data_IF_228396533323
#
_entry.id   IF_228396533323
#
_cell.length_a   1.000
_cell.length_b   1.000
_cell.length_c   1.000
_cell.angle_alpha   90.00
_cell.angle_beta   90.00
_cell.angle_gamma   90.00
#
_symmetry.space_group_name_H-M   'P 1'
#
loop_
_entity.id
_entity.type
_entity.pdbx_description
1 polymer ?
#
# COMPACT_ATOMS: atom_id res chain seq x y z
N UNK A 1 35.09 -13.07 -83.17
CA UNK A 1 35.98 -13.07 -81.52
C UNK A 1 35.78 -12.27 -80.94
N UNK A 2 35.00 -12.89 -78.95
CA UNK A 2 35.31 -11.87 -77.59
C UNK A 2 33.96 -10.64 -77.82
N UNK A 3 33.27 -10.39 -76.86
CA UNK A 3 32.82 -11.24 -75.90
C UNK A 3 31.60 -10.55 -75.38
N UNK A 4 30.85 -11.21 -74.80
CA UNK A 4 31.02 -11.58 -73.19
C UNK A 4 30.46 -10.68 -72.14
N UNK A 5 29.20 -10.69 -71.71
CA UNK A 5 28.47 -9.75 -70.38
C UNK A 5 29.27 -9.56 -69.70
N UNK A 6 28.82 -8.50 -69.12
CA UNK A 6 28.78 -8.31 -67.15
C UNK A 6 28.56 -6.99 -66.84
N UNK A 7 27.02 -7.15 -66.56
CA UNK A 7 26.57 -6.51 -65.18
C UNK A 7 26.52 -6.67 -64.20
N UNK A 8 26.97 -6.32 -63.56
CA UNK A 8 27.23 -6.10 -61.98
C UNK A 8 27.95 -4.86 -60.98
N UNK A 9 27.85 -4.00 -60.28
CA UNK A 9 27.88 -3.51 -59.17
C UNK A 9 27.12 -2.08 -58.80
N UNK A 10 25.47 -2.37 -58.63
CA UNK A 10 25.07 -1.43 -58.29
C UNK A 10 23.90 -1.45 -56.64
N UNK A 11 24.58 -2.60 -55.76
CA UNK A 11 23.62 -2.57 -54.47
C UNK A 11 24.61 -3.43 -53.21
N UNK A 12 25.28 -2.65 -52.63
CA UNK A 12 26.04 -2.76 -51.51
C UNK A 12 26.63 -1.54 -50.73
N UNK A 13 25.59 -0.52 -50.64
CA UNK A 13 25.87 0.49 -49.74
C UNK A 13 24.55 0.95 -48.60
N UNK A 14 23.41 0.54 -48.73
CA UNK A 14 22.14 0.85 -47.97
C UNK A 14 21.55 -0.07 -47.47
N UNK A 15 22.39 -1.13 -46.86
CA UNK A 15 21.96 -2.47 -46.16
C UNK A 15 22.38 -2.57 -44.89
N UNK A 16 23.20 -1.72 -43.91
CA UNK A 16 23.57 -1.95 -42.68
C UNK A 16 23.18 -0.92 -41.48
N UNK A 17 22.60 0.34 -42.05
CA UNK A 17 22.11 0.87 -40.95
C UNK A 17 20.79 0.95 -40.25
N UNK A 18 19.71 0.32 -40.88
CA UNK A 18 18.72 -0.21 -40.44
C UNK A 18 18.30 -1.58 -39.59
N UNK A 19 19.77 -2.36 -39.27
CA UNK A 19 19.55 -3.08 -38.46
C UNK A 19 19.66 -2.79 -37.31
N UNK A 20 20.66 -1.87 -36.94
CA UNK A 20 21.27 -1.17 -35.50
C UNK A 20 20.45 -0.31 -34.76
N UNK A 21 19.23 0.33 -35.41
CA UNK A 21 18.17 0.88 -34.65
C UNK A 21 16.95 0.04 -33.94
N UNK A 22 16.74 -1.18 -34.84
CA UNK A 22 15.67 -2.22 -33.94
C UNK A 22 16.11 -2.74 -32.86
N UNK A 23 17.14 -2.96 -32.43
CA UNK A 23 17.88 -2.98 -31.15
C UNK A 23 17.05 -2.87 -29.49
N UNK A 24 17.08 -1.54 -29.72
CA UNK A 24 16.66 -0.43 -28.53
C UNK A 24 15.87 -0.59 -27.96
N UNK A 25 14.59 -1.28 -28.61
CA UNK A 25 13.01 -1.52 -27.87
C UNK A 25 12.90 -2.37 -27.18
N UNK A 26 13.71 -3.72 -26.87
CA UNK A 26 13.76 -4.36 -26.05
C UNK A 26 14.32 -4.33 -24.83
N UNK A 27 13.81 -3.31 -24.37
CA UNK A 27 13.59 -2.74 -22.92
C UNK A 27 12.56 -3.98 -22.11
N UNK A 28 12.60 -5.44 -22.09
CA UNK A 28 11.75 -6.14 -21.16
C UNK A 28 11.94 -5.51 -19.77
N UNK A 29 11.17 -4.45 -19.16
CA UNK A 29 10.71 -4.43 -18.04
C UNK A 29 10.33 -5.27 -17.36
N UNK A 30 10.90 -6.21 -16.40
CA UNK A 30 10.24 -6.56 -15.53
C UNK A 30 9.08 -6.14 -14.62
N UNK A 31 7.82 -6.36 -15.47
CA UNK A 31 6.74 -6.15 -14.65
C UNK A 31 7.00 -6.73 -13.42
N UNK A 32 7.18 -6.21 -12.14
CA UNK A 32 6.72 -6.84 -10.20
C UNK A 32 5.71 -7.55 -10.64
N UNK A 33 4.93 -8.81 -11.21
CA UNK A 33 4.04 -9.36 -11.10
C UNK A 33 3.76 -9.99 -9.40
N UNK A 34 3.43 -8.80 -8.43
CA UNK A 34 3.02 -9.34 -7.13
C UNK A 34 1.58 -9.92 -7.55
N UNK A 35 1.85 -10.86 -6.97
CA UNK A 35 0.31 -11.80 -7.08
C UNK A 35 -0.31 -11.08 -5.70
N UNK A 36 -1.40 -10.54 -5.50
CA UNK A 36 -2.00 -10.34 -4.14
C UNK A 36 -2.28 -11.77 -3.26
N UNK A 37 -1.71 -11.19 -2.12
CA UNK A 37 -1.91 -12.17 -1.44
C UNK A 37 -2.76 -12.15 0.30
N UNK A 38 -3.75 -12.45 0.59
CA UNK A 38 -4.46 -11.95 2.17
C UNK A 38 -4.05 -13.38 2.98
N UNK A 39 -3.28 -12.90 4.08
CA UNK A 39 -2.79 -13.26 5.30
C UNK A 39 -3.06 -12.70 6.66
N UNK A 40 -4.50 -13.01 6.67
CA UNK A 40 -5.03 -12.15 8.04
C UNK A 40 -4.94 -13.16 9.57
N UNK A 41 -4.25 -14.27 9.61
CA UNK A 41 -4.62 -15.02 11.14
C UNK A 41 -5.99 -14.21 11.62
N UNK A 42 -5.48 -14.42 13.00
CA UNK A 42 -6.57 -13.87 13.86
C UNK A 42 -7.11 -12.61 13.43
N UNK A 43 -6.51 -12.02 13.04
CA UNK A 43 -6.81 -10.19 12.78
C UNK A 43 -7.68 -10.27 11.67
N UNK A 44 -8.51 -11.38 11.49
CA UNK A 44 -9.65 -11.23 10.12
C UNK A 44 -11.12 -10.64 10.68
N UNK A 45 -11.69 -10.99 11.97
CA UNK A 45 -12.39 -10.12 12.35
C UNK A 45 -12.19 -8.68 12.22
N UNK A 46 -11.18 -7.81 12.91
CA UNK A 46 -11.31 -6.71 12.73
C UNK A 46 -11.15 -6.07 11.20
N UNK A 47 -10.62 -6.96 10.32
CA UNK A 47 -9.97 -6.27 9.14
C UNK A 47 -11.95 -6.48 8.30
N UNK A 48 -13.16 -7.37 8.72
CA UNK A 48 -14.23 -7.27 8.39
C UNK A 48 -14.96 -6.11 8.80
N UNK A 49 -14.51 -5.77 10.32
CA UNK A 49 -15.25 -4.47 10.90
C UNK A 49 -14.47 -3.56 10.08
N UNK A 50 -13.47 -3.15 9.41
CA UNK A 50 -13.02 -2.18 8.82
C UNK A 50 -13.57 -2.21 7.39
N UNK A 51 -13.99 -3.14 6.73
CA UNK A 51 -14.86 -3.06 5.38
C UNK A 51 -15.72 -2.51 5.30
N UNK A 52 -16.42 -3.75 6.73
CA UNK A 52 -17.99 -2.95 7.17
C UNK A 52 -17.95 -1.67 7.51
N UNK A 53 -17.29 -0.68 7.87
CA UNK A 53 -17.01 0.30 8.66
C UNK A 53 -16.83 1.56 7.09
N UNK A 54 -16.34 0.85 6.30
CA UNK A 54 -16.13 1.57 4.58
C UNK A 54 -17.63 1.61 4.69
N UNK A 55 -18.04 0.50 4.12
CA UNK A 55 -19.39 0.35 3.56
C UNK A 55 -20.59 1.52 3.95
N UNK A 56 -20.28 1.27 4.93
CA UNK A 56 -21.59 2.29 6.10
C UNK A 56 -21.03 3.74 5.85
N UNK A 57 -20.10 3.78 5.24
CA UNK A 57 -19.25 5.61 5.17
C UNK A 57 -19.54 5.53 3.44
N UNK A 58 -19.99 5.32 2.81
CA UNK A 58 -19.97 4.79 1.39
C UNK A 58 -19.19 4.52 0.51
N UNK A 59 -18.36 3.89 1.14
CA UNK A 59 -17.05 3.50 0.41
C UNK A 59 -16.83 1.58 0.22
N UNK A 60 -17.10 1.18 -0.77
CA UNK A 60 -17.00 0.09 -1.19
C UNK A 60 -15.68 -0.72 -1.37
N UNK A 61 -14.90 -1.17 0.17
CA UNK A 61 -13.60 -1.23 -0.20
C UNK A 61 -13.29 -2.59 0.58
N UNK A 62 -12.99 -3.51 -0.34
CA UNK A 62 -12.31 -4.90 0.06
C UNK A 62 -10.63 -4.44 0.10
N UNK A 63 -9.95 -5.67 0.97
CA UNK A 63 -8.95 -6.29 1.54
C UNK A 63 -8.20 -6.61 0.84
N UNK A 64 -8.02 -6.76 -0.36
CA UNK A 64 -7.46 -8.43 -1.44
C UNK A 64 -5.93 -8.63 -0.96
N UNK A 65 -5.18 -7.74 -0.47
CA UNK A 65 -3.58 -8.12 -0.56
C UNK A 65 -3.17 -7.55 0.94
N UNK A 66 -2.69 -8.16 1.94
CA UNK A 66 -2.70 -7.98 3.08
C UNK A 66 -1.64 -8.71 4.33
N UNK A 67 -1.17 -8.73 4.83
CA UNK A 67 -0.04 -9.26 5.56
C UNK A 67 -0.35 -8.89 7.18
N UNK A 68 -0.77 -9.67 7.82
CA UNK A 68 -0.68 -8.96 9.07
C UNK A 68 -0.22 -10.34 10.06
N UNK A 69 1.12 -9.91 10.74
CA UNK A 69 1.72 -10.45 11.93
C UNK A 69 2.31 -10.02 12.76
N UNK A 70 2.61 -10.38 13.74
CA UNK A 70 3.29 -10.02 14.77
C UNK A 70 5.03 -10.45 14.73
N UNK A 71 5.46 -9.24 15.05
CA UNK A 71 7.15 -9.27 14.84
C UNK A 71 7.61 -8.08 15.64
N UNK A 72 9.21 -8.23 15.28
CA UNK A 72 10.25 -7.15 15.89
C UNK A 72 10.35 -5.91 14.79
N UNK A 73 10.65 -4.77 15.97
CA UNK A 73 10.53 -3.76 15.58
C UNK A 73 11.35 -3.05 15.95
N UNK A 74 12.14 -2.01 14.87
CA UNK A 74 13.22 -0.92 15.46
C UNK A 74 12.98 -0.18 16.89
N UNK A 75 12.25 0.53 16.24
CA UNK A 75 12.10 1.39 17.34
C UNK A 75 11.22 0.51 18.67
N UNK A 76 11.63 1.07 20.02
CA UNK A 76 10.91 0.57 21.26
C UNK A 76 9.43 1.28 21.17
N UNK A 77 9.19 2.38 20.93
CA UNK A 77 8.07 3.17 20.99
C UNK A 77 6.70 2.28 19.72
N UNK A 78 7.17 1.68 18.63
CA UNK A 78 6.07 1.10 18.13
C UNK A 78 5.50 0.54 18.55
N UNK A 79 4.04 0.35 18.14
CA UNK A 79 3.10 -0.39 18.78
C UNK A 79 2.54 -1.58 17.56
N UNK A 80 2.37 -0.38 16.40
CA UNK A 80 2.11 -0.76 14.88
C UNK A 80 3.24 -0.28 13.44
N UNK A 81 3.36 -1.17 12.75
CA UNK A 81 4.07 -0.74 11.65
C UNK A 81 3.37 -1.17 10.48
N UNK A 82 3.39 -0.07 9.38
CA UNK A 82 3.30 -0.96 8.14
C UNK A 82 4.41 -0.66 7.29
N UNK A 83 4.63 -2.50 6.58
CA UNK A 83 5.55 -2.46 5.52
C UNK A 83 5.29 -2.41 4.05
N UNK A 84 6.02 -1.78 2.98
CA UNK A 84 5.50 -1.23 1.97
C UNK A 84 6.54 -1.17 1.36
N UNK A 85 7.01 -2.94 0.98
CA UNK A 85 8.06 -2.52 -0.12
C UNK A 85 7.29 -2.85 -1.40
N UNK A 86 8.17 -2.45 -2.83
CA UNK A 86 7.32 -2.70 -4.00
C UNK A 86 7.92 -4.34 -4.59
N UNK A 87 6.32 -4.91 -5.04
CA UNK A 87 6.59 -6.16 -5.84
C UNK A 87 6.52 -7.17 -4.20
N UNK A 88 5.95 -6.57 -3.16
CA UNK A 88 5.71 -7.47 -2.30
C UNK A 88 4.23 -6.82 -1.32
N UNK A 89 3.59 -7.64 -0.82
CA UNK A 89 2.31 -7.57 0.37
C UNK A 89 2.49 -6.89 1.01
N UNK A 90 2.03 -5.39 1.09
CA UNK A 90 1.46 -4.80 2.33
C UNK A 90 1.38 -5.62 3.60
N UNK A 91 2.63 -5.18 4.41
CA UNK A 91 2.34 -6.12 6.00
C UNK A 91 2.43 -5.28 6.74
N UNK A 92 1.34 -5.65 7.80
CA UNK A 92 1.17 -5.03 8.90
C UNK A 92 2.02 -5.78 9.92
N UNK A 93 2.63 -5.21 10.40
CA UNK A 93 3.72 -5.83 12.00
C UNK A 93 3.40 -5.73 12.81
N UNK A 94 2.93 -5.87 14.05
CA UNK A 94 2.16 -5.74 15.42
C UNK A 94 3.69 -6.14 16.62
N UNK A 95 3.37 -5.39 17.04
CA UNK A 95 4.69 -5.59 18.51
C UNK A 95 3.30 -6.44 19.65
N UNK A 96 3.65 -7.97 19.73
CA UNK A 96 2.78 -9.08 20.21
C UNK A 96 2.67 -8.11 21.97
N UNK A 97 3.40 -8.17 22.46
CA UNK A 97 3.72 -7.36 24.23
C UNK A 97 3.12 -5.93 24.19
N UNK A 98 3.13 -5.47 23.12
CA UNK A 98 2.03 -4.05 23.36
C UNK A 98 0.59 -4.16 23.18
N UNK A 99 0.06 -5.25 22.17
CA UNK A 99 -0.79 -5.82 21.55
C UNK A 99 -1.57 -6.30 22.78
N UNK A 100 -1.25 -7.10 23.65
CA UNK A 100 -1.87 -7.78 24.50
C UNK A 100 -2.57 -6.94 26.32
N UNK A 101 -1.55 -6.15 26.08
CA UNK A 101 -2.05 -4.74 26.90
C UNK A 101 -2.88 -3.89 26.51
N UNK A 102 -3.25 -3.94 25.42
CA UNK A 102 -4.34 -3.01 24.99
C UNK A 102 -5.88 -3.71 24.92
N UNK A 103 -7.17 -2.85 25.09
CA UNK A 103 -8.67 -3.39 24.86
C UNK A 103 -8.71 -3.65 23.32
N UNK A 104 -10.09 -4.17 23.25
CA UNK A 104 -10.40 -4.23 21.97
C UNK A 104 -10.33 -3.39 20.82
N UNK A 105 -10.80 -2.11 21.82
CA UNK A 105 -11.06 -0.96 21.01
C UNK A 105 -9.78 -0.29 20.42
N UNK A 106 -8.74 -0.25 21.65
CA UNK A 106 -7.54 0.09 21.08
C UNK A 106 -6.46 -0.50 20.10
N UNK A 107 -6.87 -2.06 20.48
CA UNK A 107 -6.77 -2.87 18.97
C UNK A 107 -7.73 -2.73 17.69
N UNK A 108 -8.57 -2.50 17.85
CA UNK A 108 -9.61 -1.46 16.74
C UNK A 108 -8.50 -0.21 16.30
N UNK A 109 -8.20 0.57 17.30
CA UNK A 109 -7.90 2.06 16.75
C UNK A 109 -6.52 1.86 16.10
N UNK A 110 -5.94 0.73 16.93
CA UNK A 110 -4.14 0.47 16.05
C UNK A 110 -4.37 0.16 14.45
N UNK A 111 -5.64 -1.18 14.98
CA UNK A 111 -4.96 -1.80 13.20
C UNK A 111 -5.94 -1.25 12.11
N UNK A 112 -6.94 -0.60 12.55
CA UNK A 112 -7.50 0.55 11.27
C UNK A 112 -6.12 2.10 10.93
N UNK A 113 -5.48 2.12 11.82
CA UNK A 113 -4.51 3.07 11.77
C UNK A 113 -3.34 2.74 10.81
N UNK A 114 -3.09 1.54 11.06
CA UNK A 114 -2.35 0.62 10.04
C UNK A 114 -2.74 0.29 8.77
N UNK A 115 -4.25 0.12 8.60
CA UNK A 115 -4.87 -0.51 7.43
C UNK A 115 -4.83 0.82 6.56
N UNK A 116 -5.04 2.44 7.45
CA UNK A 116 -5.06 3.44 6.87
C UNK A 116 -3.57 3.58 5.76
N UNK A 117 -2.32 3.43 6.25
CA UNK A 117 -1.32 3.10 6.13
C UNK A 117 -1.12 1.98 4.49
N UNK A 118 -1.86 0.76 4.92
CA UNK A 118 -1.48 -0.37 4.13
C UNK A 118 -2.24 -0.58 3.15
N UNK A 119 -3.32 -0.20 3.16
CA UNK A 119 -4.36 -0.53 2.48
C UNK A 119 -5.25 0.73 1.80
N UNK A 120 -5.10 2.08 2.56
CA UNK A 120 -5.42 2.87 1.69
C UNK A 120 -4.16 4.18 1.69
N UNK A 121 -3.38 3.78 1.65
CA UNK A 121 -2.05 4.88 1.58
C UNK A 121 -1.76 6.42 2.27
N UNK A 122 -2.65 6.27 3.04
CA UNK A 122 -2.88 7.37 3.96
C UNK A 122 -1.71 7.47 4.55
N UNK A 123 -1.01 8.57 4.53
CA UNK A 123 0.13 9.75 5.55
C UNK A 123 -0.52 9.81 7.23
N UNK A 124 0.28 9.89 7.72
CA UNK A 124 0.30 10.88 9.45
C UNK A 124 -0.85 11.86 9.04
N UNK A 125 -1.91 12.50 9.60
CA UNK A 125 -2.34 13.78 10.10
C UNK A 125 -2.38 14.03 11.30
N UNK A 126 -1.37 15.43 11.91
CA UNK A 126 -1.04 15.51 12.86
C UNK A 126 -2.24 16.80 12.98
N UNK A 127 -3.09 17.34 12.45
CA UNK A 127 -4.05 18.09 13.07
C UNK A 127 -4.96 17.95 14.12
N UNK A 128 -5.33 19.25 14.76
CA UNK A 128 -6.09 18.53 16.12
C UNK A 128 -7.51 19.81 15.99
N UNK A 129 -8.22 20.02 16.62
CA UNK A 129 -9.41 20.73 16.86
C UNK A 129 -8.93 21.94 17.75
N UNK A 130 -9.65 22.11 17.88
CA UNK A 130 -8.92 23.87 18.95
C UNK A 130 -9.33 23.44 20.32
N UNK A 131 -10.06 22.54 20.56
CA UNK A 131 -10.16 21.36 21.83
C UNK A 131 -8.56 20.41 22.31
N UNK A 132 -7.85 20.03 21.12
CA UNK A 132 -6.62 19.56 21.56
C UNK A 132 -7.03 18.18 20.83
N UNK A 133 -8.20 17.94 20.15
CA UNK A 133 -8.80 16.62 20.14
C UNK A 133 -8.44 16.03 18.39
N UNK A 134 -7.28 15.41 17.98
CA UNK A 134 -7.06 14.67 16.94
C UNK A 134 -8.15 14.21 15.78
N UNK A 135 -8.14 14.88 14.29
CA UNK A 135 -8.95 15.03 13.65
C UNK A 135 -9.05 13.97 13.12
N UNK A 136 -8.79 13.11 12.57
CA UNK A 136 -8.03 11.92 11.90
C UNK A 136 -7.34 10.53 12.73
N UNK A 137 -8.19 9.22 12.70
CA UNK A 137 -7.57 8.27 13.37
C UNK A 137 -6.12 8.35 12.67
N UNK A 138 -5.50 8.41 12.05
CA UNK A 138 -4.35 8.62 10.91
C UNK A 138 -3.12 9.73 12.11
N UNK A 139 -3.53 10.15 13.08
CA UNK A 139 -2.51 10.93 13.99
C UNK A 139 -1.40 9.91 14.79
N UNK A 140 -0.27 10.57 14.23
CA UNK A 140 1.23 9.89 14.38
C UNK A 140 1.23 9.01 16.12
N UNK A 141 0.29 9.80 16.78
CA UNK A 141 0.59 8.61 18.34
C UNK A 141 -1.13 8.15 18.98
N UNK A 142 -0.92 6.47 19.47
CA UNK A 142 -1.84 6.26 19.73
C UNK A 142 -2.89 6.74 20.51
N UNK A 143 -3.92 6.68 19.95
CA UNK A 143 -5.50 7.30 20.56
C UNK A 143 -5.74 6.30 21.52
N UNK A 144 -6.09 7.21 22.71
CA UNK A 144 -7.05 6.78 24.07
C UNK A 144 -7.98 5.87 23.37
N UNK A 145 -8.39 4.99 24.52
CA UNK A 145 -9.41 4.10 24.16
C UNK A 145 -10.88 5.22 24.41
N UNK A 146 -11.29 5.83 24.99
CA UNK A 146 -12.10 6.86 24.85
C UNK A 146 -11.79 8.12 24.00
N UNK A 147 -10.85 9.05 23.45
CA UNK A 147 -11.17 8.99 22.67
C UNK A 147 -11.25 8.71 21.36
N UNK A 148 -11.02 7.75 20.89
CA UNK A 148 -11.39 6.31 20.19
C UNK A 148 -12.74 6.29 19.90
N UNK A 149 -13.43 6.06 20.83
CA UNK A 149 -15.20 5.53 21.27
C UNK A 149 -16.04 6.49 20.66
N UNK A 150 -15.20 7.92 21.65
CA UNK A 150 -16.12 9.18 21.35
C UNK A 150 -16.46 9.84 20.00
N UNK A 151 -15.47 9.23 18.70
CA UNK A 151 -14.61 10.05 17.68
C UNK A 151 -14.85 8.71 16.74
N UNK A 152 -15.11 7.64 17.20
CA UNK A 152 -15.06 6.25 16.00
C UNK A 152 -15.71 6.98 14.44
N UNK A 153 -16.85 6.98 14.65
CA UNK A 153 -17.52 7.44 13.25
C UNK A 153 -17.02 8.08 12.47
N UNK A 154 -16.89 9.30 12.98
CA UNK A 154 -16.06 10.38 12.48
C UNK A 154 -14.51 9.84 11.86
N UNK A 155 -14.35 9.53 12.93
CA UNK A 155 -12.73 8.79 12.14
C UNK A 155 -12.87 7.50 10.63
N UNK A 156 -13.57 6.62 11.37
CA UNK A 156 -14.04 5.96 9.97
C UNK A 156 -14.48 6.72 8.95
N UNK A 157 -15.16 7.54 9.01
CA UNK A 157 -15.81 8.74 7.74
C UNK A 157 -14.36 9.03 7.25
N UNK A 158 -13.80 9.69 7.85
CA UNK A 158 -12.42 10.63 7.35
C UNK A 158 -11.82 9.33 6.92
N UNK A 159 -10.93 8.34 7.38
CA UNK A 159 -9.99 6.65 7.01
C UNK A 159 -10.45 6.70 5.60
N UNK A 160 -11.99 6.26 5.41
CA UNK A 160 -12.42 5.70 4.16
C UNK A 160 -13.14 7.01 3.28
N UNK A 161 -13.13 8.14 3.43
CA UNK A 161 -13.46 9.51 2.44
C UNK A 161 -12.69 9.44 1.33
N UNK A 162 -12.80 9.92 0.12
CA UNK A 162 -12.04 9.71 -1.26
C UNK A 162 -11.11 10.90 -1.46
N UNK A 163 -11.19 11.83 -0.90
CA UNK A 163 -10.60 13.35 -0.30
C UNK A 163 -9.88 14.13 1.05
N UNK A 164 -9.24 12.85 1.04
CA UNK A 164 -8.40 12.75 1.96
C UNK A 164 -6.97 13.43 1.49
N UNK A 165 -6.27 14.77 0.88
CA UNK A 165 -5.53 15.15 0.05
C UNK A 165 -3.71 14.62 0.42
N UNK A 166 -3.25 14.60 -0.80
CA UNK A 166 -2.20 14.11 -0.91
C UNK A 166 -1.22 15.27 -1.04
#
# INVERSE_FOLDING_TARGET
MLNGYSKQTLFTRTALAAVFAFLFLIGCGKELDHEPQLDLGDFAPLVARFEQGSDQNGAVLKVLDLRIRFGKMDSPYDRGICEIIPGETPTIILKKSAWDLLTEEEQEALLFHEMGHCVLRRNHNSEKTSKGVPVSLMYPYALDRTTYLHHQKQYMSELVSKYGEF
#
